data_IF_168726274904
#
_entry.id   IF_168726274904
#
_cell.length_a   1.000
_cell.length_b   1.000
_cell.length_c   1.000
_cell.angle_alpha   90.00
_cell.angle_beta   90.00
_cell.angle_gamma   90.00
#
_symmetry.space_group_name_H-M   'P 1'
#
loop_
_entity.id
_entity.type
_entity.pdbx_description
1 polymer ?
#
# COMPACT_ATOMS: atom_id res chain seq x y z
N UNK A 1 -55.14 -1.75 -30.73
CA UNK A 1 -53.04 -1.48 -31.16
C UNK A 1 -52.72 -1.12 -29.93
N UNK A 2 -51.87 -1.94 -29.28
CA UNK A 2 -51.07 -1.86 -28.47
C UNK A 2 -49.46 -1.31 -28.91
N UNK A 3 -49.51 -0.03 -28.61
CA UNK A 3 -47.80 0.17 -28.08
C UNK A 3 -46.77 -0.06 -27.31
N UNK A 4 -46.58 -1.11 -27.61
CA UNK A 4 -45.47 -1.86 -27.03
C UNK A 4 -44.05 -0.92 -27.16
N UNK A 5 -44.08 0.42 -27.37
CA UNK A 5 -43.01 0.68 -27.00
C UNK A 5 -42.60 1.10 -25.61
N UNK A 6 -42.13 -0.36 -24.88
CA UNK A 6 -41.47 -0.13 -23.78
C UNK A 6 -40.03 0.97 -23.96
N UNK A 7 -40.00 1.98 -23.70
CA UNK A 7 -39.08 2.58 -23.16
C UNK A 7 -38.30 1.36 -22.36
N UNK A 8 -37.43 1.20 -22.98
CA UNK A 8 -36.15 0.23 -22.93
C UNK A 8 -35.78 0.95 -21.82
N UNK A 9 -36.35 1.21 -20.39
CA UNK A 9 -35.21 1.81 -20.01
C UNK A 9 -33.83 0.85 -19.72
N UNK A 10 -33.47 1.51 -21.05
CA UNK A 10 -31.65 1.79 -21.33
C UNK A 10 -31.24 2.50 -20.41
N UNK A 11 -30.54 1.41 -19.34
CA UNK A 11 -29.87 2.07 -18.29
C UNK A 11 -28.60 2.21 -19.20
N UNK A 12 -28.21 3.43 -19.25
CA UNK A 12 -26.92 4.30 -19.48
C UNK A 12 -25.92 4.48 -18.74
N UNK A 13 -25.49 2.93 -18.84
CA UNK A 13 -24.35 2.83 -17.62
C UNK A 13 -23.40 4.06 -17.64
N UNK A 14 -23.94 5.22 -17.09
CA UNK A 14 -23.17 6.10 -16.84
C UNK A 14 -21.75 5.89 -16.11
N UNK A 15 -20.75 5.96 -16.91
CA UNK A 15 -19.20 5.55 -17.30
C UNK A 15 -18.85 6.13 -15.63
N UNK A 16 -18.85 4.43 -14.81
CA UNK A 16 -18.40 4.97 -13.34
C UNK A 16 -16.75 5.14 -13.58
N UNK A 17 -16.38 6.34 -13.37
CA UNK A 17 -14.82 6.90 -13.13
C UNK A 17 -14.86 5.94 -11.70
N UNK A 18 -13.95 5.36 -11.89
CA UNK A 18 -13.48 4.41 -10.67
C UNK A 18 -12.02 5.42 -10.32
N UNK A 19 -12.17 6.31 -9.36
CA UNK A 19 -10.38 6.84 -9.20
C UNK A 19 -9.68 5.63 -8.35
N UNK A 20 -9.24 4.75 -9.07
CA UNK A 20 -8.33 4.38 -7.85
C UNK A 20 -7.29 4.84 -7.21
N UNK A 21 -7.04 5.31 -5.98
CA UNK A 21 -6.27 6.04 -5.54
C UNK A 21 -5.15 5.06 -5.38
N UNK A 22 -4.09 4.92 -5.42
CA UNK A 22 -2.73 4.22 -5.06
C UNK A 22 -2.13 5.09 -3.72
N UNK A 23 -2.70 4.50 -2.21
CA UNK A 23 -1.93 5.35 -1.02
C UNK A 23 -0.88 4.48 -0.74
N UNK A 24 0.27 4.76 -1.34
CA UNK A 24 1.60 3.95 -0.22
C UNK A 24 1.11 2.89 1.13
N UNK A 25 1.32 2.02 1.60
CA UNK A 25 0.91 1.21 2.68
C UNK A 25 1.89 1.71 3.45
N UNK A 26 1.40 2.25 4.71
CA UNK A 26 2.74 2.57 5.89
C UNK A 26 2.91 1.15 6.59
N UNK A 27 2.43 0.07 7.14
CA UNK A 27 2.61 -1.26 7.38
C UNK A 27 4.27 -1.82 6.67
N UNK A 28 4.33 -1.96 5.70
CA UNK A 28 5.93 -2.19 5.48
C UNK A 28 6.60 -1.00 6.05
N UNK A 29 7.03 -0.12 6.41
CA UNK A 29 7.94 1.04 7.10
C UNK A 29 8.46 0.45 8.30
N UNK A 30 6.83 0.64 9.34
CA UNK A 30 6.99 0.47 10.33
C UNK A 30 7.36 -1.05 10.63
N UNK A 31 7.05 -2.21 9.91
CA UNK A 31 7.39 -3.21 10.28
C UNK A 31 9.17 -3.27 10.10
N UNK A 32 9.54 -2.71 9.02
CA UNK A 32 10.98 -2.70 8.53
C UNK A 32 11.82 -1.76 9.68
N UNK A 33 11.49 -0.75 10.14
CA UNK A 33 11.55 0.01 11.17
C UNK A 33 11.95 -0.61 12.50
N UNK A 34 10.89 -1.51 12.93
CA UNK A 34 10.87 -2.17 14.26
C UNK A 34 12.31 -3.28 14.33
N UNK A 35 11.79 -3.84 12.91
CA UNK A 35 13.04 -4.79 12.58
C UNK A 35 14.37 -4.73 12.93
N UNK A 36 14.67 -2.86 11.86
CA UNK A 36 15.88 -2.23 12.56
C UNK A 36 16.27 -2.08 13.79
N UNK A 37 15.11 -1.82 14.55
CA UNK A 37 15.70 -1.27 16.20
C UNK A 37 15.96 -2.84 16.88
N UNK A 38 15.43 -3.61 16.31
CA UNK A 38 15.49 -5.41 16.92
C UNK A 38 17.29 -5.48 16.92
N UNK A 39 17.48 -5.17 15.23
CA UNK A 39 18.77 -5.43 14.78
C UNK A 39 19.73 -4.30 15.55
N UNK A 40 19.56 -3.23 15.83
CA UNK A 40 20.37 -2.48 16.40
C UNK A 40 20.62 -3.07 17.90
N UNK A 41 19.29 -3.79 18.56
CA UNK A 41 19.90 -4.07 19.75
C UNK A 41 20.72 -5.05 19.56
N UNK A 42 20.68 -6.04 19.06
CA UNK A 42 21.23 -7.61 18.91
C UNK A 42 22.83 -6.85 18.41
N UNK A 43 23.28 -5.84 17.63
CA UNK A 43 24.34 -5.43 17.20
C UNK A 43 25.28 -4.79 18.25
N UNK A 44 24.34 -4.40 19.49
CA UNK A 44 24.70 -3.32 20.53
C UNK A 44 25.18 -4.48 21.64
N UNK A 45 24.21 -5.52 22.04
CA UNK A 45 24.57 -6.52 22.73
C UNK A 45 25.82 -7.67 22.21
N UNK A 46 26.26 -7.69 20.76
CA UNK A 46 27.33 -8.31 20.49
C UNK A 46 28.51 -7.39 20.73
N UNK A 47 28.37 -6.29 20.44
CA UNK A 47 29.56 -5.41 20.65
C UNK A 47 30.02 -5.12 21.87
N UNK A 48 29.15 -4.76 22.72
CA UNK A 48 29.00 -4.53 23.97
C UNK A 48 28.87 -5.25 25.18
N UNK A 49 28.90 -6.46 25.10
CA UNK A 49 28.04 -7.51 25.89
C UNK A 49 26.99 -7.01 26.52
N UNK A 50 26.50 -8.05 26.90
CA UNK A 50 24.65 -7.79 28.03
C UNK A 50 25.42 -7.06 29.24
N UNK A 51 24.60 -6.06 30.00
CA UNK A 51 24.80 -5.46 31.27
C UNK A 51 24.85 -6.06 32.01
N UNK A 52 25.88 -6.16 33.30
CA UNK A 52 26.45 -6.62 34.34
C UNK A 52 24.85 -7.24 35.02
N UNK A 53 23.69 -6.38 35.49
CA UNK A 53 22.97 -6.85 35.80
C UNK A 53 21.51 -8.09 35.12
N UNK A 54 22.14 -7.79 33.98
CA UNK A 54 21.19 -8.40 32.79
C UNK A 54 21.52 -9.97 32.35
N UNK A 55 20.73 -10.44 32.23
CA UNK A 55 21.21 -11.86 31.00
C UNK A 55 21.22 -11.01 30.04
N UNK A 56 21.70 -12.01 28.74
CA UNK A 56 21.67 -11.74 27.31
C UNK A 56 20.28 -11.95 26.88
N UNK A 57 19.14 -11.95 27.25
CA UNK A 57 18.12 -12.23 26.82
C UNK A 57 17.07 -10.84 27.42
N UNK A 58 17.83 -10.62 28.76
CA UNK A 58 17.17 -9.52 28.80
C UNK A 58 17.57 -8.02 28.43
N UNK A 59 18.66 -8.11 28.29
CA UNK A 59 19.82 -6.64 27.75
C UNK A 59 18.99 -6.51 26.22
N UNK A 60 18.97 -7.71 25.57
CA UNK A 60 18.53 -7.84 24.43
C UNK A 60 16.71 -7.39 24.01
N UNK A 61 16.03 -7.64 25.45
CA UNK A 61 14.66 -7.38 25.42
C UNK A 61 14.47 -5.90 25.69
N UNK A 62 15.05 -5.23 26.42
CA UNK A 62 15.64 -3.74 27.21
C UNK A 62 15.55 -3.06 25.90
N UNK A 63 16.72 -3.73 25.08
CA UNK A 63 17.18 -2.53 23.88
C UNK A 63 16.53 -2.85 23.10
N UNK A 64 15.55 -3.46 22.83
CA UNK A 64 14.49 -3.95 21.75
C UNK A 64 13.45 -3.05 22.03
N UNK A 65 13.13 -3.01 23.10
CA UNK A 65 12.14 -2.20 23.80
C UNK A 65 12.18 0.11 23.72
N UNK A 66 13.65 0.07 24.12
CA UNK A 66 14.08 1.70 24.40
C UNK A 66 14.81 1.80 22.96
N UNK A 67 14.81 0.86 21.64
CA UNK A 67 14.74 1.03 20.21
C UNK A 67 13.41 1.29 19.42
N UNK A 68 12.55 0.78 20.24
CA UNK A 68 11.04 0.44 19.42
C UNK A 68 10.67 1.57 18.47
N UNK A 69 11.12 2.72 20.02
CA UNK A 69 10.01 4.01 19.62
C UNK A 69 10.84 5.13 18.62
N UNK A 70 12.33 4.92 18.46
CA UNK A 70 13.20 5.68 17.50
C UNK A 70 12.85 4.93 16.31
N UNK A 71 12.64 3.63 16.49
CA UNK A 71 12.37 2.24 15.08
C UNK A 71 11.48 2.58 14.53
N UNK A 72 10.09 3.32 14.94
CA UNK A 72 9.38 3.25 14.36
C UNK A 72 8.69 4.95 13.74
N UNK A 73 9.83 5.43 14.44
CA UNK A 73 9.68 7.00 14.24
C UNK A 73 10.39 7.41 12.69
N UNK A 74 11.18 6.33 12.45
CA UNK A 74 12.13 6.32 11.44
C UNK A 74 11.38 5.44 10.50
N UNK A 75 11.10 4.88 10.24
CA UNK A 75 9.66 4.18 9.29
C UNK A 75 8.75 4.80 8.90
N UNK A 76 8.06 5.49 10.26
CA UNK A 76 6.93 6.55 9.56
C UNK A 76 8.07 7.67 8.83
N UNK A 77 9.05 8.31 8.94
CA UNK A 77 9.84 9.11 8.20
C UNK A 77 10.04 9.33 7.31
N UNK A 78 10.62 7.73 6.98
CA UNK A 78 10.97 7.25 5.65
C UNK A 78 9.54 7.07 4.56
N UNK A 79 8.58 6.39 5.15
CA UNK A 79 6.74 6.72 5.02
C UNK A 79 6.94 7.95 3.97
N UNK A 80 7.16 9.19 4.83
CA UNK A 80 6.19 10.08 4.58
C UNK A 80 7.00 11.20 3.58
N UNK A 81 8.47 10.55 3.90
CA UNK A 81 9.26 10.92 2.65
C UNK A 81 8.93 10.73 1.13
N UNK A 82 8.69 9.13 0.90
CA UNK A 82 8.15 8.34 0.10
C UNK A 82 7.08 8.46 -0.58
N UNK A 83 5.68 9.27 0.45
CA UNK A 83 4.14 9.59 0.22
C UNK A 83 4.62 11.13 -0.50
N UNK A 84 5.64 11.73 -0.06
CA UNK A 84 5.57 13.09 -0.18
C UNK A 84 6.20 13.12 -2.24
N UNK A 85 7.34 12.58 -2.06
CA UNK A 85 7.72 12.05 -3.62
C UNK A 85 6.61 11.76 -4.33
N UNK A 86 5.94 10.63 -3.96
CA UNK A 86 4.73 9.81 -4.69
C UNK A 86 3.74 10.78 -5.05
N UNK A 87 3.45 11.61 -3.80
CA UNK A 87 2.54 12.66 -4.67
C UNK A 87 3.28 14.06 -5.77
N UNK A 88 4.36 13.89 -5.81
CA UNK A 88 4.90 15.05 -7.08
C UNK A 88 5.45 13.94 -8.53
N UNK A 89 4.89 12.60 -8.12
CA UNK A 89 4.97 11.93 -9.32
C UNK A 89 4.01 10.98 -9.98
N UNK A 90 2.71 11.14 -9.63
CA UNK A 90 1.26 10.57 -10.08
C UNK A 90 1.15 10.98 -11.05
N UNK A 91 1.85 10.30 -12.04
CA UNK A 91 1.78 10.39 -13.32
C UNK A 91 0.29 9.57 -13.67
N UNK A 92 -0.82 9.85 -14.07
CA UNK A 92 -1.77 9.66 -14.82
C UNK A 92 -2.04 8.46 -15.65
N UNK A 93 -2.33 7.45 -15.06
CA UNK A 93 -1.89 6.22 -15.58
C UNK A 93 -3.86 6.11 -16.14
N UNK A 94 -3.98 6.14 -17.40
CA UNK A 94 -4.85 6.41 -18.60
C UNK A 94 -5.52 4.68 -18.85
N UNK A 95 -6.34 4.25 -17.42
CA UNK A 95 -6.47 3.19 -17.94
C UNK A 95 -7.91 2.66 -19.22
N UNK A 96 -7.17 2.51 -19.87
CA UNK A 96 -7.92 2.22 -21.80
C UNK A 96 -8.81 0.88 -21.25
N UNK A 97 -10.10 1.20 -21.27
CA UNK A 97 -10.96 -0.21 -21.04
C UNK A 97 -11.05 -1.34 -21.96
N UNK A 98 -10.59 -1.81 -22.14
CA UNK A 98 -10.69 -2.93 -23.24
C UNK A 98 -12.02 -3.65 -23.17
N UNK A 99 -12.58 -2.63 -23.78
CA UNK A 99 -14.43 -3.55 -23.57
C UNK A 99 -14.82 -3.63 -25.54
N UNK A 100 -13.61 -3.01 -26.62
CA UNK A 100 -13.84 -2.92 -27.68
C UNK A 100 -13.70 -4.28 -28.42
N UNK A 101 -13.66 -5.35 -27.76
CA UNK A 101 -13.01 -6.90 -28.64
C UNK A 101 -14.12 -7.91 -28.77
N UNK A 102 -15.67 -7.26 -28.57
CA UNK A 102 -16.53 -8.40 -28.64
C UNK A 102 -18.01 -8.48 -29.29
N UNK A 103 -17.60 -6.83 -30.17
CA UNK A 103 -18.82 -6.29 -31.05
C UNK A 103 -18.71 -6.97 -32.17
N UNK A 104 -19.17 -8.41 -32.31
CA UNK A 104 -19.15 -9.20 -33.60
C UNK A 104 -19.96 -8.66 -34.00
N UNK A 105 -20.18 -7.80 -35.56
CA UNK A 105 -21.82 -7.67 -36.11
C UNK A 105 -21.92 -9.07 -36.86
N UNK A 106 -22.77 -9.76 -35.89
CA UNK A 106 -23.35 -10.75 -36.78
C UNK A 106 -24.48 -9.96 -37.67
N UNK A 107 -23.65 -10.19 -38.85
CA UNK A 107 -24.51 -10.00 -40.10
C UNK A 107 -26.05 -10.80 -40.51
N UNK A 108 -26.84 -10.12 -40.84
CA UNK A 108 -28.13 -10.33 -41.38
C UNK A 108 -27.58 -10.22 -43.00
N UNK A 109 -28.51 -11.71 -43.43
CA UNK A 109 -28.62 -12.37 -44.08
C UNK A 109 -29.91 -11.56 -45.17
N UNK A 110 -29.55 -10.87 -46.43
CA UNK A 110 -30.94 -11.42 -46.74
C UNK A 110 -31.98 -12.13 -47.38
#
# INVERSE_FOLDING_TARGET
>A
MWDMSSREQSGESEPRQVTVRPTPRLSPFLIAGVFAAVLAAVVVVLVTGPADDYSLGGSLGYLTVAFAMPGLALGAVTWLFIDWRSRKRTRTYDLQKLDSAERTPAHDPE
#
